data_IF_366892726779
#
_entry.id   IF_366892726779
#
_cell.length_a   1.000
_cell.length_b   1.000
_cell.length_c   1.000
_cell.angle_alpha   90.00
_cell.angle_beta   90.00
_cell.angle_gamma   90.00
#
_symmetry.space_group_name_H-M   'P 1'
#
loop_
_entity.id
_entity.type
_entity.pdbx_description
1 polymer ?
#
# COMPACT_ATOMS: atom_id res chain seq x y z
N UNK A 1 -66.45 23.55 20.01
CA UNK A 1 -65.36 23.46 20.58
C UNK A 1 -65.12 22.03 19.85
N UNK A 2 -63.68 21.78 19.14
CA UNK A 2 -63.63 20.88 18.54
C UNK A 2 -62.28 19.93 19.22
N UNK A 3 -62.38 19.20 19.16
CA UNK A 3 -60.84 18.94 20.10
C UNK A 3 -60.04 18.08 19.75
N UNK A 4 -58.91 18.46 19.09
CA UNK A 4 -57.93 17.87 18.40
C UNK A 4 -57.46 16.38 19.39
N UNK A 5 -57.91 15.44 18.29
CA UNK A 5 -56.94 14.25 19.13
C UNK A 5 -55.85 14.08 18.11
N UNK A 6 -54.89 14.01 19.31
CA UNK A 6 -53.14 13.66 18.88
C UNK A 6 -52.94 12.18 18.87
N UNK A 7 -52.98 11.34 18.08
CA UNK A 7 -52.62 9.85 18.41
C UNK A 7 -51.42 10.17 19.23
N UNK A 8 -51.21 9.71 20.52
CA UNK A 8 -50.06 9.39 21.10
C UNK A 8 -49.23 8.14 20.25
N UNK A 9 -48.03 8.63 20.18
CA UNK A 9 -47.46 7.53 19.53
C UNK A 9 -47.05 6.73 20.58
N UNK A 10 -47.01 5.21 20.44
CA UNK A 10 -46.95 4.15 20.68
C UNK A 10 -45.60 4.00 21.51
N UNK A 11 -44.84 4.52 22.72
CA UNK A 11 -43.49 3.98 23.13
C UNK A 11 -42.69 3.23 22.72
N UNK A 12 -42.99 1.82 22.23
CA UNK A 12 -42.39 1.23 21.59
C UNK A 12 -41.32 2.14 20.28
N UNK A 13 -42.24 2.29 19.68
CA UNK A 13 -41.51 3.08 18.09
C UNK A 13 -40.62 4.20 18.49
N UNK A 14 -40.86 5.22 19.49
CA UNK A 14 -40.08 6.21 19.83
C UNK A 14 -38.71 5.41 20.49
N UNK A 15 -39.30 4.30 21.19
CA UNK A 15 -37.32 3.43 21.61
C UNK A 15 -36.68 3.06 20.45
N UNK A 16 -37.61 2.60 19.89
CA UNK A 16 -36.63 1.81 17.98
C UNK A 16 -36.05 2.71 17.99
N UNK A 17 -36.97 4.05 17.35
CA UNK A 17 -36.15 4.88 16.71
C UNK A 17 -34.78 5.45 17.67
N UNK A 18 -34.61 5.65 18.49
CA UNK A 18 -34.14 5.97 19.37
C UNK A 18 -32.31 5.47 19.22
N UNK A 19 -33.24 3.69 19.47
CA UNK A 19 -31.90 2.85 19.21
C UNK A 19 -31.30 2.95 18.19
N UNK A 20 -31.78 3.03 16.91
CA UNK A 20 -31.25 3.56 15.58
C UNK A 20 -30.78 4.37 15.08
N UNK A 21 -31.00 5.50 16.12
CA UNK A 21 -29.98 6.94 15.35
C UNK A 21 -28.96 6.48 16.66
N UNK A 22 -28.96 6.04 18.02
CA UNK A 22 -27.81 6.24 18.92
C UNK A 22 -26.68 5.20 17.83
N UNK A 23 -27.36 4.09 17.55
CA UNK A 23 -26.37 2.96 17.13
C UNK A 23 -25.62 3.62 15.34
N UNK A 24 -25.97 4.37 14.89
CA UNK A 24 -25.97 5.05 13.67
C UNK A 24 -24.84 6.18 13.78
N UNK A 25 -25.29 6.99 15.22
CA UNK A 25 -24.22 7.78 15.87
C UNK A 25 -22.86 7.18 16.28
N UNK A 26 -22.85 6.00 17.02
CA UNK A 26 -21.78 5.46 17.50
C UNK A 26 -20.99 4.78 16.03
N UNK A 27 -21.80 4.30 15.34
CA UNK A 27 -21.15 3.88 13.52
C UNK A 27 -20.43 4.79 13.56
N UNK A 28 -20.73 6.22 13.10
CA UNK A 28 -20.51 7.84 12.35
C UNK A 28 -19.06 8.27 12.92
N UNK A 29 -19.31 8.19 14.49
CA UNK A 29 -18.21 8.36 15.13
C UNK A 29 -16.66 7.72 15.02
N UNK A 30 -16.81 6.27 15.15
CA UNK A 30 -16.01 5.30 15.15
C UNK A 30 -15.58 5.56 13.84
N UNK A 31 -16.28 5.88 12.80
CA UNK A 31 -15.50 6.07 11.15
C UNK A 31 -15.10 7.32 10.94
N UNK A 32 -15.27 8.50 11.68
CA UNK A 32 -14.66 9.42 11.94
C UNK A 32 -13.06 9.43 12.39
N UNK A 33 -13.37 8.82 13.69
CA UNK A 33 -12.08 8.33 14.24
C UNK A 33 -10.70 7.30 13.65
N UNK A 34 -11.78 6.63 13.06
CA UNK A 34 -10.69 5.58 12.14
C UNK A 34 -9.88 6.51 10.76
N UNK A 35 -10.90 7.38 10.61
CA UNK A 35 -10.68 8.34 9.35
C UNK A 35 -9.13 9.21 9.40
N UNK A 36 -9.37 9.63 10.75
CA UNK A 36 -8.53 10.60 11.50
C UNK A 36 -7.02 9.88 11.54
N UNK A 37 -7.62 9.02 12.41
CA UNK A 37 -6.36 7.74 12.84
C UNK A 37 -5.47 7.53 11.51
N UNK A 38 -5.86 7.51 9.94
CA UNK A 38 -5.47 7.13 8.88
C UNK A 38 -4.58 8.26 8.21
N UNK A 39 -5.24 8.94 8.23
CA UNK A 39 -4.53 10.40 7.84
C UNK A 39 -3.22 10.47 8.48
N UNK A 40 -2.89 10.36 10.17
CA UNK A 40 -2.19 11.16 10.96
C UNK A 40 -0.96 9.97 10.50
N UNK A 41 -1.33 8.41 10.59
CA UNK A 41 -0.35 7.41 10.80
C UNK A 41 0.18 7.95 8.96
N UNK A 42 -0.57 8.63 7.60
CA UNK A 42 -0.32 8.50 6.80
C UNK A 42 1.31 9.34 6.28
N UNK A 43 1.51 10.10 7.95
CA UNK A 43 2.51 11.44 7.44
C UNK A 43 4.13 10.68 7.57
N UNK A 44 3.73 9.01 8.36
CA UNK A 44 5.12 8.25 8.35
C UNK A 44 5.70 7.75 7.50
N UNK A 45 5.08 7.35 6.00
CA UNK A 45 5.59 6.74 5.26
C UNK A 45 5.60 7.85 3.87
N UNK A 46 4.72 8.93 4.09
CA UNK A 46 5.13 10.14 3.21
C UNK A 46 6.63 10.82 4.31
N UNK A 47 7.03 10.79 5.06
CA UNK A 47 8.37 11.01 5.86
C UNK A 47 9.32 10.18 5.41
N UNK A 48 9.14 8.80 5.16
CA UNK A 48 10.36 8.01 4.86
C UNK A 48 10.52 7.87 2.93
N UNK A 49 9.60 8.30 2.77
CA UNK A 49 9.13 8.71 0.83
C UNK A 49 10.36 9.88 0.62
N UNK A 50 9.94 11.53 1.96
CA UNK A 50 10.68 12.34 1.09
C UNK A 50 11.90 12.07 1.85
N UNK A 51 12.63 11.28 2.89
CA UNK A 51 13.45 11.55 3.19
C UNK A 51 14.42 10.97 2.44
N UNK A 52 13.98 9.85 1.58
CA UNK A 52 14.65 8.88 0.70
C UNK A 52 15.16 10.15 -0.76
N UNK A 53 13.46 11.16 -1.01
CA UNK A 53 13.93 11.77 -2.05
C UNK A 53 14.92 12.70 -1.87
N UNK A 54 14.90 13.01 -0.67
CA UNK A 54 15.99 14.20 0.10
C UNK A 54 17.17 13.57 -0.65
N UNK A 55 17.60 12.18 0.04
CA UNK A 55 18.94 11.61 0.09
C UNK A 55 19.21 11.51 -1.50
N UNK A 56 18.49 10.96 -2.20
CA UNK A 56 18.76 10.67 -3.67
C UNK A 56 19.35 11.73 -4.53
N UNK A 57 18.49 13.07 -4.02
CA UNK A 57 18.81 14.68 -4.99
C UNK A 57 19.95 14.58 -4.17
N UNK A 58 20.47 14.97 -2.90
CA UNK A 58 22.34 15.37 -2.57
C UNK A 58 22.97 14.53 -3.25
N UNK A 59 22.70 13.18 -3.52
CA UNK A 59 24.06 12.49 -3.99
C UNK A 59 23.81 12.54 -5.95
N UNK A 60 22.90 13.34 -6.44
CA UNK A 60 22.51 13.64 -7.57
C UNK A 60 22.13 12.32 -8.58
N UNK A 61 21.51 11.56 -7.57
CA UNK A 61 20.80 10.39 -8.68
C UNK A 61 19.23 10.12 -8.07
N UNK A 62 18.77 11.03 -8.08
CA UNK A 62 17.37 11.37 -8.23
C UNK A 62 16.60 10.46 -8.93
N UNK A 63 16.71 9.60 -9.97
CA UNK A 63 15.59 8.77 -10.47
C UNK A 63 15.77 7.82 -9.83
N UNK A 64 16.47 7.41 -8.65
CA UNK A 64 16.47 5.94 -7.58
C UNK A 64 15.30 6.64 -7.07
N UNK A 65 14.43 7.98 -6.77
CA UNK A 65 13.08 7.77 -6.43
C UNK A 65 12.34 7.02 -6.87
N UNK A 66 12.12 6.93 -7.81
CA UNK A 66 11.68 5.98 -8.61
C UNK A 66 11.66 4.27 -8.26
N UNK A 67 12.40 3.65 -7.62
CA UNK A 67 12.23 2.38 -7.02
C UNK A 67 11.48 2.02 -6.62
N UNK A 68 10.97 0.83 -6.51
CA UNK A 68 9.16 0.33 -6.40
C UNK A 68 8.96 0.62 -4.78
N UNK A 69 9.52 0.10 -4.12
CA UNK A 69 10.06 0.53 -2.42
C UNK A 69 9.52 2.19 -1.83
N UNK A 70 10.31 3.21 -2.89
CA UNK A 70 9.83 4.61 -2.27
C UNK A 70 8.12 4.59 -3.08
N UNK A 71 8.28 4.17 -3.96
CA UNK A 71 7.06 4.53 -4.62
C UNK A 71 5.74 3.86 -3.63
N UNK A 72 6.28 2.89 -3.21
CA UNK A 72 5.25 1.91 -2.61
C UNK A 72 5.01 2.80 -0.97
N UNK A 73 5.88 3.30 -0.54
CA UNK A 73 5.50 4.55 0.45
C UNK A 73 4.74 5.19 0.70
N UNK A 74 5.12 6.29 -0.66
CA UNK A 74 3.98 7.18 -1.47
C UNK A 74 2.75 6.87 -1.41
N UNK A 75 2.57 5.29 -2.28
CA UNK A 75 1.01 4.72 -2.09
C UNK A 75 0.59 4.56 -1.11
N UNK A 76 1.62 4.20 -0.31
CA UNK A 76 0.71 4.17 0.94
C UNK A 76 0.30 5.27 1.74
N UNK A 77 1.56 6.22 1.75
CA UNK A 77 0.89 7.51 2.56
C UNK A 77 -0.50 8.10 1.71
N UNK A 78 -0.45 8.33 0.28
CA UNK A 78 -1.45 8.19 -0.09
C UNK A 78 -2.97 7.89 -0.25
N UNK A 79 -2.69 6.34 0.24
CA UNK A 79 -3.97 5.57 0.35
C UNK A 79 -4.59 6.01 1.74
N UNK A 80 -3.56 6.08 2.94
CA UNK A 80 -3.98 6.80 4.34
C UNK A 80 -4.81 8.06 4.10
N UNK A 81 -4.05 8.65 3.62
CA UNK A 81 -4.88 10.67 3.23
C UNK A 81 -5.66 10.33 2.79
N UNK A 82 -6.08 9.32 1.55
CA UNK A 82 -7.39 9.22 1.07
C UNK A 82 -8.34 8.39 1.81
N UNK A 83 -8.11 7.83 3.01
CA UNK A 83 -8.97 6.13 3.31
C UNK A 83 -9.23 5.54 2.35
N UNK A 84 -8.26 5.45 1.28
CA UNK A 84 -8.30 4.34 0.44
C UNK A 84 -7.89 2.96 0.51
N UNK A 85 -8.79 1.89 0.77
CA UNK A 85 -8.13 0.79 1.27
C UNK A 85 -7.42 -0.28 0.28
N UNK A 86 -7.89 0.14 -0.83
CA UNK A 86 -7.63 -0.77 -2.14
C UNK A 86 -6.00 -0.19 -2.36
N UNK A 87 -5.66 1.19 -2.13
CA UNK A 87 -4.31 1.58 -2.54
C UNK A 87 -3.71 1.23 -1.50
N UNK A 88 -3.99 1.17 -0.12
CA UNK A 88 -3.19 0.32 1.16
C UNK A 88 -2.34 -0.98 0.97
N UNK A 89 -4.26 -1.69 -0.13
CA UNK A 89 -3.50 -3.14 0.21
C UNK A 89 -2.24 -2.85 -1.07
N UNK A 90 -2.46 -2.63 -1.68
CA UNK A 90 -1.36 -2.45 -3.32
C UNK A 90 0.11 -1.89 -2.67
N UNK A 91 -0.49 -0.55 -1.83
CA UNK A 91 1.69 -0.55 -1.49
C UNK A 91 1.81 -1.13 -0.49
N UNK A 92 1.25 -2.55 0.68
CA UNK A 92 1.55 -3.14 1.19
C UNK A 92 2.00 -4.53 0.80
N UNK A 93 1.46 -4.88 -0.15
CA UNK A 93 1.79 -5.77 -0.72
C UNK A 93 3.07 -5.88 -1.45
N UNK A 94 3.76 -4.74 -1.57
CA UNK A 94 5.21 -4.62 -2.17
C UNK A 94 5.97 -4.52 -0.54
N UNK A 95 5.35 -4.42 0.16
CA UNK A 95 6.85 -3.59 1.76
C UNK A 95 7.22 -5.13 1.61
N UNK A 96 6.89 -6.12 1.11
CA UNK A 96 7.52 -7.47 1.71
C UNK A 96 8.29 -8.26 0.79
N UNK A 97 8.25 -7.95 -0.02
CA UNK A 97 9.09 -8.33 -1.48
C UNK A 97 10.48 -6.76 -1.37
N UNK A 98 10.14 -5.93 -1.52
CA UNK A 98 10.89 -4.70 -1.16
C UNK A 98 11.73 -4.81 0.06
N UNK A 99 11.35 -5.26 1.23
CA UNK A 99 12.16 -5.57 2.13
C UNK A 99 13.10 -7.13 2.03
N UNK A 100 12.75 -7.79 1.46
CA UNK A 100 13.55 -9.18 0.88
C UNK A 100 15.11 -8.45 -0.10
N UNK A 101 14.64 -7.59 -1.05
CA UNK A 101 15.25 -7.82 -2.10
C UNK A 101 16.15 -6.48 -1.65
N UNK A 102 15.73 -5.77 -0.35
CA UNK A 102 16.59 -4.76 0.33
C UNK A 102 17.56 -5.42 0.70
N UNK A 103 17.21 -6.73 1.82
CA UNK A 103 17.66 -7.21 3.00
C UNK A 103 19.50 -7.77 2.13
N UNK A 104 18.76 -8.23 1.03
CA UNK A 104 19.85 -9.15 -0.12
C UNK A 104 20.84 -8.13 -0.74
N UNK A 105 20.62 -7.03 -0.98
CA UNK A 105 21.48 -5.56 -0.90
C UNK A 105 22.21 -5.41 -0.06
N UNK A 106 21.72 -4.86 0.66
CA UNK A 106 22.78 -4.76 1.93
C UNK A 106 23.50 -5.80 2.26
N UNK A 107 23.33 -7.03 2.60
CA UNK A 107 24.05 -8.45 2.63
C UNK A 107 25.31 -8.57 1.37
N UNK A 108 24.65 -8.18 0.65
CA UNK A 108 25.89 -8.38 -0.91
C UNK A 108 26.64 -6.94 -1.20
N UNK A 109 25.61 -6.03 -1.43
CA UNK A 109 26.89 -4.36 -1.58
C UNK A 109 26.85 -3.38 -0.32
N UNK A 110 26.80 -4.06 1.23
CA UNK A 110 27.95 -3.70 2.22
C UNK A 110 27.52 -2.30 2.46
N UNK A 111 26.26 -1.63 2.10
CA UNK A 111 25.98 -0.08 2.39
C UNK A 111 24.60 -0.47 2.83
N UNK A 112 24.52 -0.12 4.54
CA UNK A 112 22.95 0.31 4.74
C UNK A 112 23.17 1.99 5.08
N UNK A 113 22.09 2.62 4.76
CA UNK A 113 21.70 3.73 4.59
C UNK A 113 20.29 3.79 5.48
N UNK A 114 20.81 4.94 6.78
CA UNK A 114 19.35 4.99 7.37
C UNK A 114 18.42 5.21 7.18
N UNK A 115 17.95 6.22 5.79
CA UNK A 115 16.88 6.31 5.17
C UNK A 115 16.33 5.26 4.62
N UNK A 116 17.39 4.59 4.20
CA UNK A 116 17.23 2.95 3.37
C UNK A 116 16.14 2.23 4.08
N UNK A 117 16.90 2.02 5.37
CA UNK A 117 16.01 1.38 6.45
C UNK A 117 14.76 1.69 6.97
N UNK A 118 14.74 3.06 7.00
CA UNK A 118 13.53 3.43 7.65
C UNK A 118 12.51 3.30 6.65
N UNK A 119 12.49 3.63 5.16
CA UNK A 119 11.44 3.35 3.69
C UNK A 119 11.18 2.14 4.05
N UNK A 120 12.35 1.00 3.96
CA UNK A 120 12.20 -0.35 4.10
C UNK A 120 11.57 -1.06 5.47
N UNK A 121 11.82 -1.07 6.06
CA UNK A 121 11.30 -1.46 7.63
C UNK A 121 10.20 -0.99 8.28
N UNK A 122 10.29 0.38 8.48
CA UNK A 122 9.21 1.50 9.07
C UNK A 122 8.29 1.20 8.22
N UNK A 123 8.17 1.40 6.19
CA UNK A 123 7.20 1.13 5.97
C UNK A 123 6.71 -0.39 6.12
N UNK A 124 7.47 -1.31 6.04
CA UNK A 124 6.90 -2.73 6.40
C UNK A 124 5.96 -2.59 7.66
N UNK A 125 6.67 -2.44 8.96
CA UNK A 125 5.58 -1.64 10.26
C UNK A 125 4.30 -0.89 9.79
N UNK A 126 4.51 -0.42 9.57
CA UNK A 126 3.25 0.95 9.44
C UNK A 126 2.13 0.16 7.98
N UNK A 127 2.60 -0.31 7.35
CA UNK A 127 1.94 -1.70 6.07
C UNK A 127 1.50 -2.50 7.12
N UNK A 128 1.78 -3.43 7.76
CA UNK A 128 1.28 -4.43 8.64
C UNK A 128 0.44 -3.55 9.78
N UNK A 129 0.81 -2.56 10.39
CA UNK A 129 -0.28 -2.37 11.37
C UNK A 129 -1.67 -2.17 10.63
N UNK A 130 -1.33 -1.06 9.18
CA UNK A 130 -2.56 -0.98 8.42
C UNK A 130 -3.19 -2.31 8.60
N UNK A 131 -2.51 -3.32 7.56
CA UNK A 131 -3.53 -4.60 6.84
C UNK A 131 -4.23 -5.11 7.83
N UNK A 132 -3.39 -5.41 9.37
CA UNK A 132 -4.32 -5.33 10.19
C UNK A 132 -5.60 -5.26 10.60
N UNK A 133 -5.92 -3.74 10.37
CA UNK A 133 -7.11 -2.88 10.48
C UNK A 133 -8.10 -3.51 9.69
N UNK A 134 -7.64 -3.47 8.10
CA UNK A 134 -8.38 -3.33 6.83
C UNK A 134 -8.57 -4.63 6.26
N UNK A 135 -7.51 -5.55 6.82
CA UNK A 135 -7.06 -7.12 5.55
C UNK A 135 -7.17 -6.92 4.69
N UNK A 136 -6.18 -8.43 4.20
CA UNK A 136 -5.83 -8.12 2.47
C UNK A 136 -7.41 -8.75 1.92
N UNK A 137 -7.64 -7.82 0.26
CA UNK A 137 -8.72 -8.58 -0.48
C UNK A 137 -7.93 -9.21 -1.46
N UNK A 138 -8.96 -10.56 -2.39
CA UNK A 138 -8.48 -10.69 -2.99
C UNK A 138 -8.42 -10.09 -4.28
N UNK A 139 -7.38 -10.67 -5.15
CA UNK A 139 -7.29 -9.80 -6.45
C UNK A 139 -6.44 -8.83 -6.32
N UNK A 140 -5.91 -8.51 -4.54
CA UNK A 140 -5.19 -7.24 -4.77
C UNK A 140 -3.55 -7.11 -5.36
N UNK A 141 -3.10 -8.29 -5.90
CA UNK A 141 -2.11 -8.92 -6.61
C UNK A 141 -2.12 -8.19 -7.95
N UNK A 142 -2.85 -8.51 -8.75
CA UNK A 142 -3.10 -7.61 -9.95
C UNK A 142 -3.01 -6.21 -10.22
N UNK A 143 -3.69 -5.98 -9.28
CA UNK A 143 -3.32 -4.46 -9.30
C UNK A 143 -2.23 -3.98 -8.71
N UNK A 144 -1.32 -4.37 -7.97
CA UNK A 144 -0.10 -3.99 -7.26
C UNK A 144 0.37 -3.98 -8.54
N UNK A 145 0.34 -5.30 -9.54
CA UNK A 145 1.63 -5.74 -10.76
C UNK A 145 1.04 -4.95 -11.79
N UNK A 146 -0.02 -4.37 -11.92
CA UNK A 146 0.00 -3.23 -13.11
C UNK A 146 0.60 -2.04 -12.19
N UNK A 147 0.71 -1.49 -11.18
CA UNK A 147 1.73 -0.71 -10.75
C UNK A 147 3.34 -1.32 -10.84
N UNK A 148 2.99 -2.04 -10.86
CA UNK A 148 4.84 -2.52 -11.12
C UNK A 148 5.06 -2.48 -12.38
N UNK A 149 4.36 -2.46 -13.63
CA UNK A 149 4.13 -2.24 -14.88
C UNK A 149 4.50 -1.05 -15.49
N UNK A 150 3.43 -0.11 -14.51
CA UNK A 150 3.38 1.35 -14.84
C UNK A 150 4.68 2.02 -14.23
N UNK A 151 5.14 2.12 -13.49
CA UNK A 151 6.79 2.17 -12.37
C UNK A 151 7.98 1.81 -13.31
N UNK A 152 7.71 0.51 -14.21
CA UNK A 152 8.71 0.00 -14.67
C UNK A 152 8.84 0.73 -16.52
N UNK A 153 7.62 1.31 -16.56
CA UNK A 153 7.75 2.07 -17.87
C UNK A 153 8.46 3.55 -17.64
N UNK A 154 7.73 3.94 -16.52
CA UNK A 154 7.85 5.36 -15.82
C UNK A 154 9.54 5.05 -15.61
N UNK A 155 10.43 4.12 -14.82
CA UNK A 155 11.13 3.90 -15.09
C UNK A 155 12.45 4.11 -15.89
N UNK A 156 12.05 3.44 -17.28
CA UNK A 156 12.43 3.16 -18.40
C UNK A 156 12.62 4.83 -19.19
N UNK A 157 11.24 5.43 -19.06
CA UNK A 157 11.51 6.83 -19.42
C UNK A 157 11.80 7.88 -18.76
N UNK A 158 11.91 8.15 -17.33
CA UNK A 158 12.50 8.86 -16.44
C UNK A 158 13.40 9.03 -16.14
N UNK A 159 14.37 7.74 -16.08
CA UNK A 159 15.38 7.77 -15.30
C UNK A 159 16.77 6.91 -16.80
N UNK A 160 17.78 7.49 -16.17
CA UNK A 160 19.11 7.51 -17.23
C UNK A 160 19.34 5.99 -17.20
N UNK A 161 19.70 5.11 -17.79
CA UNK A 161 20.07 3.40 -18.29
C UNK A 161 21.75 3.48 -17.36
N UNK A 162 22.16 3.98 -16.82
CA UNK A 162 23.18 3.93 -15.91
C UNK A 162 22.81 3.26 -14.44
N UNK A 163 21.76 4.09 -13.62
CA UNK A 163 20.52 4.15 -12.90
C UNK A 163 20.42 2.41 -12.58
N UNK A 164 19.76 1.86 -13.98
CA UNK A 164 19.03 0.98 -14.16
C UNK A 164 17.72 0.61 -13.25
N UNK A 165 17.16 1.61 -12.84
CA UNK A 165 16.11 1.61 -11.63
C UNK A 165 14.74 0.61 -12.21
N UNK A 166 14.72 0.11 -10.86
CA UNK A 166 13.72 -1.57 -11.17
C UNK A 166 14.19 -1.95 -12.52
N UNK A 167 15.20 -2.08 -12.43
CA UNK A 167 15.85 -3.21 -13.42
C UNK A 167 15.20 -2.85 -15.15
N UNK A 168 15.21 -1.31 -14.94
CA UNK A 168 14.10 -1.01 -16.32
C UNK A 168 14.79 -1.16 -17.99
N UNK A 169 16.32 -1.22 -17.83
CA UNK A 169 17.10 -0.94 -18.39
C UNK A 169 18.14 -1.76 -19.46
N UNK A 170 18.69 -2.52 -18.22
CA UNK A 170 19.02 -3.44 -18.62
C UNK A 170 19.50 -5.10 -17.97
N UNK A 171 19.84 -6.25 -17.85
CA UNK A 171 19.94 -7.36 -17.47
C UNK A 171 20.79 -7.06 -16.29
N UNK A 172 20.41 -7.35 -14.65
CA UNK A 172 21.35 -7.37 -13.68
C UNK A 172 22.86 -7.33 -13.87
N UNK A 173 23.49 -6.45 -13.29
CA UNK A 173 25.40 -6.62 -13.48
C UNK A 173 25.00 -8.43 -12.70
N UNK A 174 25.93 -9.10 -13.39
CA UNK A 174 26.38 -10.55 -13.13
C UNK A 174 25.81 -11.79 -13.72
N UNK A 175 24.54 -10.71 -14.12
CA UNK A 175 23.49 -12.04 -14.58
C UNK A 175 23.46 -12.34 -16.45
N UNK A 176 24.64 -11.42 -16.91
CA UNK A 176 24.46 -11.19 -18.32
C UNK A 176 24.36 -12.60 -19.40
N UNK A 177 25.31 -13.25 -18.54
CA UNK A 177 25.54 -14.90 -18.91
C UNK A 177 24.12 -15.80 -19.06
N UNK A 178 23.53 -15.49 -18.00
CA UNK A 178 22.32 -16.39 -17.84
C UNK A 178 20.64 -15.84 -18.74
N UNK A 179 21.09 -14.77 -19.61
CA UNK A 179 20.17 -14.35 -20.28
C UNK A 179 20.65 -14.27 -21.80
N UNK A 180 19.56 -14.42 -23.08
CA UNK A 180 20.48 -13.89 -24.10
C UNK A 180 20.65 -12.55 -24.92
N UNK A 181 18.78 -12.34 -23.98
CA UNK A 181 18.53 -10.76 -24.34
C UNK A 181 17.79 -10.23 -23.45
N UNK A 182 17.77 -8.88 -22.75
CA UNK A 182 17.89 -7.86 -21.92
C UNK A 182 16.15 -8.20 -22.18
N UNK A 183 14.84 -8.61 -23.69
CA UNK A 183 13.69 -8.62 -23.39
C UNK A 183 13.16 -10.11 -22.53
N UNK A 184 14.51 -11.41 -22.72
CA UNK A 184 14.38 -12.59 -21.99
C UNK A 184 13.90 -12.49 -19.99
N UNK A 185 15.21 -11.74 -19.90
CA UNK A 185 15.57 -11.09 -18.69
C UNK A 185 14.23 -10.63 -17.88
N UNK A 186 13.61 -9.15 -18.67
CA UNK A 186 12.70 -8.30 -18.47
C UNK A 186 11.19 -9.53 -18.37
N UNK A 187 11.04 -10.07 -19.23
CA UNK A 187 10.03 -11.30 -19.08
C UNK A 187 10.30 -12.17 -18.03
N UNK A 188 11.37 -12.80 -17.69
CA UNK A 188 11.53 -13.56 -16.53
C UNK A 188 11.10 -12.81 -15.30
N UNK A 189 11.92 -12.10 -15.11
CA UNK A 189 11.80 -11.09 -14.05
C UNK A 189 10.13 -10.48 -14.00
N UNK A 190 9.38 -10.26 -14.72
CA UNK A 190 8.23 -9.78 -14.61
C UNK A 190 6.97 -10.99 -14.68
N UNK A 191 7.14 -12.28 -14.93
CA UNK A 191 6.50 -13.30 -14.25
C UNK A 191 6.88 -13.34 -12.97
N UNK A 192 7.82 -13.28 -12.44
CA UNK A 192 8.76 -14.11 -10.66
C UNK A 192 8.02 -12.61 -10.24
N UNK A 193 8.08 -11.91 -10.54
CA UNK A 193 6.92 -10.72 -9.88
C UNK A 193 5.99 -11.19 -9.58
N UNK A 194 4.44 -11.26 -10.57
CA UNK A 194 3.25 -11.74 -10.93
C UNK A 194 3.72 -13.18 -9.83
N UNK A 195 3.99 -13.85 -9.67
CA UNK A 195 4.40 -15.01 -9.00
C UNK A 195 4.32 -14.48 -7.19
N UNK A 196 4.94 -14.01 -7.23
CA UNK A 196 5.59 -13.21 -5.82
C UNK A 196 4.24 -12.69 -5.20
N UNK A 197 3.98 -11.56 -5.73
CA UNK A 197 2.64 -10.64 -5.76
C UNK A 197 1.52 -11.43 -5.00
N UNK A 198 1.41 -12.40 -5.74
CA UNK A 198 0.64 -13.86 -5.83
C UNK A 198 0.17 -14.19 -4.27
N UNK A 199 1.81 -15.18 -4.58
CA UNK A 199 1.97 -15.86 -3.12
C UNK A 199 1.96 -14.47 -2.05
N UNK A 200 2.42 -13.89 -2.25
CA UNK A 200 2.47 -12.70 -0.82
C UNK A 200 0.67 -12.26 -0.64
N UNK A 201 0.32 -12.09 -1.42
CA UNK A 201 -1.48 -11.70 -1.30
C UNK A 201 -2.06 -13.04 -0.79
N UNK A 202 -1.72 -14.00 -1.17
CA UNK A 202 -2.13 -15.65 -0.34
C UNK A 202 -1.81 -15.56 0.87
N UNK A 203 -0.38 -15.29 1.10
CA UNK A 203 -0.46 -15.48 2.67
C UNK A 203 -0.50 -14.22 3.51
N UNK A 204 -0.83 -12.98 2.93
CA UNK A 204 -1.09 -11.90 3.97
C UNK A 204 -3.24 -12.17 3.96
N UNK A 205 -3.76 -12.62 2.80
CA UNK A 205 -5.50 -12.96 3.16
C UNK A 205 -5.15 -14.32 3.74
N UNK A 206 -4.47 -14.98 4.48
CA UNK A 206 -4.42 -16.25 5.64
C UNK A 206 -4.51 -15.65 6.64
N UNK A 207 -3.29 -14.79 7.09
CA UNK A 207 -3.30 -14.19 7.94
C UNK A 207 -4.14 -13.16 8.73
N UNK A 208 -4.35 -12.27 7.91
CA UNK A 208 -5.78 -10.64 7.89
C UNK A 208 -6.44 -11.02 6.88
N UNK A 209 -7.58 -12.11 6.88
CA UNK A 209 -8.91 -11.84 5.55
C UNK A 209 -9.61 -10.59 6.20
N UNK A 210 -10.20 -10.20 4.86
CA UNK A 210 -11.24 -9.06 5.33
C UNK A 210 -12.19 -9.95 6.10
N UNK A 211 -12.60 -9.08 7.00
CA UNK A 211 -13.95 -9.38 7.77
C UNK A 211 -15.04 -9.18 7.31
N UNK A 212 -16.31 -10.35 6.94
CA UNK A 212 -17.19 -9.96 6.68
C UNK A 212 -18.02 -8.69 6.81
N UNK A 213 -18.05 -8.12 7.97
CA UNK A 213 -19.11 -7.21 8.80
C UNK A 213 -18.31 -5.62 7.71
N UNK A 214 -17.21 -5.67 6.97
CA UNK A 214 -16.49 -4.30 6.36
C UNK A 214 -16.91 -4.41 4.77
N UNK A 215 -17.16 -5.92 4.57
CA UNK A 215 -17.71 -6.25 3.18
C UNK A 215 -19.16 -5.13 2.86
N UNK A 216 -20.52 -5.38 3.29
CA UNK A 216 -21.53 -4.41 2.73
C UNK A 216 -21.74 -3.51 2.99
N UNK A 217 -20.37 -2.59 3.38
CA UNK A 217 -20.66 -1.02 3.48
C UNK A 217 -19.51 -0.46 2.18
N UNK A 218 -18.90 -1.35 1.59
CA UNK A 218 -18.37 -0.82 0.20
C UNK A 218 -19.36 -1.35 -0.99
N UNK A 219 -20.31 -1.97 -1.22
CA UNK A 219 -21.47 -1.47 -2.24
C UNK A 219 -22.50 -1.36 -1.99
N UNK A 220 -22.50 -0.07 -0.87
CA UNK A 220 -23.55 1.27 -1.24
C UNK A 220 -22.30 2.37 -1.44
#
# INVERSE_FOLDING_TARGET
>A
MSSWFFPKARPRVVFFLISIVSEQLQTLNGRVTSEVRFRMIGILPLMFFLAQAVHYWRIREFGHVLWMCNIGNLLLAIGLFWCNRRLMRIAIIWTIPGLFVWFLYVVLAWGVFFTSTLAHVGGLIVGMFVLRQIGMARGTWLFAFGWYLIVQLLSRVFTAAELNVNLAHRIQPGWEQRFGSYWEFWLVLTVVIAITLWVVEILLRNIWPVRLAQAEVTLT
#
